data_IF_019197462332
#
_entry.id   IF_019197462332
#
_cell.length_a   1.000
_cell.length_b   1.000
_cell.length_c   1.000
_cell.angle_alpha   90.00
_cell.angle_beta   90.00
_cell.angle_gamma   90.00
#
_symmetry.space_group_name_H-M   'P 1'
#
loop_
_entity.id
_entity.type
_entity.pdbx_description
1 polymer ?
#
# COMPACT_ATOMS: atom_id res chain seq x y z
N UNK A 1 6.89 1.72 -13.73
CA UNK A 1 7.97 0.59 -13.45
C UNK A 1 7.75 -1.14 -13.20
N UNK A 2 6.50 -1.57 -13.66
CA UNK A 2 6.36 -3.12 -14.49
C UNK A 2 7.00 -3.55 -14.96
N UNK A 3 7.59 -2.31 -16.40
CA UNK A 3 8.46 -3.13 -17.02
C UNK A 3 10.19 -3.44 -16.74
N UNK A 4 10.35 -2.85 -15.68
CA UNK A 4 11.69 -3.14 -15.07
C UNK A 4 11.68 -4.28 -14.09
N UNK A 5 10.44 -4.28 -13.00
CA UNK A 5 10.53 -5.45 -11.89
C UNK A 5 9.48 -6.33 -12.63
N UNK A 6 8.73 -6.63 -13.44
CA UNK A 6 7.71 -7.18 -14.05
C UNK A 6 6.79 -7.82 -13.02
N UNK A 7 6.06 -8.81 -12.84
CA UNK A 7 4.69 -9.45 -12.36
C UNK A 7 5.33 -10.14 -11.08
N UNK A 8 6.42 -10.71 -11.30
CA UNK A 8 7.27 -11.20 -9.69
C UNK A 8 8.02 -10.53 -8.99
N UNK A 9 8.26 -9.14 -9.69
CA UNK A 9 8.71 -8.45 -8.67
C UNK A 9 7.37 -7.26 -7.71
N UNK A 10 6.25 -6.98 -8.94
CA UNK A 10 5.06 -6.84 -7.54
C UNK A 10 4.62 -7.99 -6.83
N UNK A 11 4.71 -9.15 -7.58
CA UNK A 11 3.99 -10.09 -6.42
C UNK A 11 4.94 -10.22 -4.58
N UNK A 12 6.22 -9.91 -4.95
CA UNK A 12 7.08 -9.88 -4.01
C UNK A 12 6.93 -8.67 -3.18
N UNK A 13 6.77 -7.35 -3.69
CA UNK A 13 6.55 -5.97 -3.06
C UNK A 13 5.53 -6.51 -2.08
N UNK A 14 4.10 -6.70 -2.59
CA UNK A 14 2.16 -6.86 -2.26
C UNK A 14 2.43 -8.02 -1.28
N UNK A 15 3.49 -8.83 -0.96
CA UNK A 15 3.61 -10.08 -0.31
C UNK A 15 4.11 -9.60 1.45
N UNK A 16 5.22 -8.69 0.66
CA UNK A 16 5.99 -8.06 1.75
C UNK A 16 5.19 -6.40 2.68
N UNK A 17 4.63 -5.63 1.76
CA UNK A 17 3.31 -4.89 2.50
C UNK A 17 2.60 -5.47 3.05
N UNK A 18 1.53 -6.78 2.76
CA UNK A 18 0.95 -7.29 3.61
C UNK A 18 1.64 -7.77 5.47
N UNK A 19 3.24 -8.36 5.20
CA UNK A 19 3.80 -8.46 5.72
C UNK A 19 3.50 -8.07 6.93
N UNK A 20 4.21 -6.55 6.44
CA UNK A 20 4.62 -5.45 6.96
C UNK A 20 3.66 -4.84 7.84
N UNK A 21 1.84 -4.77 7.02
CA UNK A 21 0.90 -4.72 7.88
C UNK A 21 0.40 -5.68 8.94
N UNK A 22 1.06 -6.58 8.98
CA UNK A 22 0.54 -7.48 10.07
C UNK A 22 1.34 -7.47 11.40
N UNK A 23 2.91 -6.63 10.77
CA UNK A 23 3.84 -6.75 12.08
C UNK A 23 3.61 -5.25 12.59
N UNK A 24 3.09 -4.08 12.23
CA UNK A 24 3.24 -2.83 12.31
C UNK A 24 1.39 -2.67 12.88
N UNK A 25 0.38 -3.26 12.26
CA UNK A 25 -0.71 -3.41 13.02
C UNK A 25 -0.89 -3.99 14.56
N UNK A 26 0.46 -5.16 14.95
CA UNK A 26 0.24 -5.81 15.55
C UNK A 26 1.24 -4.48 16.96
N UNK A 27 1.74 -3.87 16.86
CA UNK A 27 2.47 -2.66 17.53
C UNK A 27 0.94 -2.55 18.68
N UNK A 28 1.58 -2.23 19.59
CA UNK A 28 0.45 -0.90 21.02
C UNK A 28 1.43 -0.16 21.45
N UNK A 29 0.51 1.51 20.83
CA UNK A 29 -0.22 1.76 20.15
C UNK A 29 -0.02 0.72 18.86
N UNK A 30 -0.65 0.71 18.09
CA UNK A 30 -0.60 0.55 16.21
C UNK A 30 -0.09 1.99 16.05
N UNK A 31 1.31 1.97 14.82
CA UNK A 31 1.07 3.62 14.21
C UNK A 31 0.24 3.46 13.22
N UNK A 32 -0.17 2.41 12.14
CA UNK A 32 -1.09 2.84 11.73
C UNK A 32 -2.85 2.29 11.78
N UNK A 33 -3.07 2.81 13.48
CA UNK A 33 -4.22 2.91 13.42
C UNK A 33 -5.11 1.68 13.34
N UNK A 34 -6.76 1.74 13.72
CA UNK A 34 -6.98 0.33 13.37
C UNK A 34 -7.90 0.29 13.07
N UNK A 35 -7.35 0.42 10.92
CA UNK A 35 -7.84 0.42 9.62
C UNK A 35 -7.57 -0.88 9.12
N UNK A 36 -6.65 -2.06 9.84
CA UNK A 36 -6.61 -3.08 9.40
C UNK A 36 -7.22 -4.49 10.88
N UNK A 37 -7.93 -3.84 11.63
CA UNK A 37 -8.13 -4.93 13.12
C UNK A 37 -9.40 -5.14 12.58
N UNK A 38 -9.51 -6.03 12.96
CA UNK A 38 -10.35 -7.38 12.51
C UNK A 38 -11.11 -7.90 11.03
N UNK A 39 -9.95 -7.70 10.17
CA UNK A 39 -10.21 -8.49 9.42
C UNK A 39 -10.32 -9.87 9.24
N UNK A 40 -11.10 -10.79 8.80
CA UNK A 40 -11.09 -12.27 8.49
C UNK A 40 -9.75 -12.54 7.66
N UNK A 41 -9.32 -13.48 7.56
CA UNK A 41 -8.54 -14.36 6.26
C UNK A 41 -9.28 -14.09 4.78
N UNK A 42 -10.55 -14.09 4.60
CA UNK A 42 -10.95 -13.95 3.66
C UNK A 42 -11.18 -12.12 3.12
N UNK A 43 -10.87 -11.96 4.02
CA UNK A 43 -10.71 -10.36 3.76
C UNK A 43 -9.22 -9.91 3.53
N UNK A 44 -8.31 -10.65 4.56
CA UNK A 44 -7.11 -10.41 3.87
C UNK A 44 -6.62 -11.14 2.54
N UNK A 45 -7.13 -12.17 2.17
CA UNK A 45 -7.40 -12.21 0.70
C UNK A 45 -7.98 -11.75 -0.31
N UNK A 46 -8.65 -11.04 -0.07
CA UNK A 46 -9.15 -10.38 -0.93
C UNK A 46 -8.25 -8.49 -1.23
N UNK A 47 -8.20 -8.35 -0.26
CA UNK A 47 -7.00 -7.25 -0.24
C UNK A 47 -5.84 -7.32 -0.73
N UNK A 48 -5.21 -8.35 -0.31
CA UNK A 48 -3.62 -8.81 -1.01
C UNK A 48 -4.09 -9.41 -2.88
N UNK A 49 -5.31 -9.72 -3.15
CA UNK A 49 -5.19 -9.87 -4.76
C UNK A 49 -5.73 -8.01 -5.39
N UNK A 50 -6.26 -7.76 -4.31
CA UNK A 50 -6.88 -6.43 -5.22
C UNK A 50 -5.60 -5.14 -4.82
N UNK A 51 -4.93 -5.64 -3.98
CA UNK A 51 -3.70 -4.65 -3.88
C UNK A 51 -2.57 -4.84 -5.06
N UNK A 52 -2.29 -6.14 -5.38
CA UNK A 52 -1.46 -6.67 -6.32
C UNK A 52 -2.00 -6.05 -8.00
N UNK A 53 -2.94 -6.24 -8.05
CA UNK A 53 -3.72 -5.74 -8.91
C UNK A 53 -3.44 -4.42 -9.50
N UNK A 54 -3.92 -3.50 -8.49
CA UNK A 54 -3.87 -2.35 -8.24
C UNK A 54 -2.75 -1.16 -8.56
N UNK A 55 -1.21 -2.25 -8.13
CA UNK A 55 -0.03 -1.92 -8.14
C UNK A 55 0.30 -1.92 -9.19
N UNK A 56 0.06 -3.47 -9.83
CA UNK A 56 0.57 -3.94 -11.34
C UNK A 56 0.10 -2.53 -12.21
N UNK A 57 -1.38 -2.27 -12.38
CA UNK A 57 -2.19 -1.00 -13.06
C UNK A 57 -1.37 0.12 -12.79
N UNK A 58 -1.58 0.96 -11.59
CA UNK A 58 -0.85 2.49 -11.61
C UNK A 58 0.50 2.54 -12.08
N UNK A 59 1.63 1.07 -11.96
CA UNK A 59 2.97 1.33 -12.53
C UNK A 59 2.90 0.69 -13.82
N UNK A 60 2.05 0.68 -14.77
CA UNK A 60 2.22 0.60 -15.65
C UNK A 60 2.44 -1.06 -16.26
N UNK A 61 1.79 -1.66 -15.43
CA UNK A 61 1.63 -2.98 -16.20
C UNK A 61 0.04 -3.31 -16.54
N UNK A 62 -0.60 -4.38 -17.33
CA UNK A 62 -2.18 -4.82 -17.58
C UNK A 62 -2.95 -4.45 -16.52
N UNK A 63 -4.09 -3.57 -16.96
CA UNK A 63 -5.22 -3.31 -16.01
C UNK A 63 -5.87 -4.43 -15.98
N UNK A 64 -5.92 -5.07 -15.02
CA UNK A 64 -6.87 -6.06 -14.38
C UNK A 64 -7.52 -5.63 -12.78
N UNK A 65 -7.50 -4.53 -12.53
CA UNK A 65 -8.08 -3.81 -11.35
C UNK A 65 -9.25 -3.56 -11.71
N UNK A 66 -10.13 -4.22 -11.06
CA UNK A 66 -11.93 -4.63 -10.65
C UNK A 66 -12.25 -3.91 -9.31
N UNK A 67 -11.57 -3.43 -8.56
CA UNK A 67 -11.84 -2.51 -7.58
C UNK A 67 -12.20 -1.30 -7.30
N UNK A 68 -12.63 -0.57 -6.13
CA UNK A 68 -13.01 0.65 -6.23
C UNK A 68 -11.92 1.57 -6.41
N UNK A 69 -12.14 3.14 -6.51
CA UNK A 69 -11.12 3.71 -6.34
C UNK A 69 -10.59 4.33 -5.04
N UNK A 70 -9.43 4.58 -4.86
CA UNK A 70 -8.40 4.85 -3.16
C UNK A 70 -9.87 5.32 -3.05
N UNK A 71 -10.26 6.29 -3.64
CA UNK A 71 -11.60 7.66 -2.93
C UNK A 71 -12.60 6.72 -2.14
N UNK A 72 -12.91 6.00 -2.74
CA UNK A 72 -13.76 5.25 -2.79
C UNK A 72 -14.09 4.13 -1.67
N UNK A 73 -12.47 3.40 -1.73
CA UNK A 73 -12.43 2.63 -0.99
C UNK A 73 -11.94 2.33 0.54
N UNK A 74 -11.41 3.96 0.84
CA UNK A 74 -11.23 4.18 2.59
C UNK A 74 -11.80 5.15 2.99
N UNK A 75 -13.18 5.63 2.71
CA UNK A 75 -14.19 6.43 3.79
C UNK A 75 -14.76 5.48 4.77
N UNK A 76 -14.79 6.27 6.14
CA UNK A 76 -15.41 5.84 7.23
C UNK A 76 -13.95 4.58 7.80
N UNK A 77 -12.63 5.24 7.39
CA UNK A 77 -11.53 4.37 8.13
C UNK A 77 -10.99 5.43 9.30
N UNK A 78 -11.22 6.66 8.95
CA UNK A 78 -11.12 7.52 10.02
C UNK A 78 -9.13 7.83 10.02
N UNK A 79 -8.57 7.61 8.94
CA UNK A 79 -7.73 7.66 8.11
C UNK A 79 -6.76 9.00 9.04
N UNK A 80 -5.58 9.12 9.61
CA UNK A 80 -5.76 10.38 10.37
C UNK A 80 -4.39 10.54 9.41
N UNK A 81 -3.76 11.63 9.45
CA UNK A 81 -1.85 12.23 9.00
C UNK A 81 -1.02 11.15 9.30
N UNK A 82 -0.98 10.83 10.18
CA UNK A 82 0.16 10.35 11.07
C UNK A 82 0.63 8.67 10.92
N UNK A 83 -1.10 7.99 11.20
CA UNK A 83 -1.50 7.26 10.60
C UNK A 83 -0.82 6.78 8.90
N UNK A 84 -0.94 7.66 7.98
CA UNK A 84 -0.96 7.50 6.75
C UNK A 84 0.31 7.79 6.55
N UNK A 85 1.16 8.84 7.17
CA UNK A 85 2.72 8.84 7.21
C UNK A 85 3.53 7.35 7.52
N UNK A 86 2.86 6.80 8.71
CA UNK A 86 3.51 5.73 9.41
C UNK A 86 2.84 4.71 8.41
N UNK A 87 1.78 4.49 7.70
CA UNK A 87 1.72 3.40 6.54
C UNK A 87 2.86 3.75 5.68
N UNK A 88 2.81 4.72 4.81
CA UNK A 88 4.14 4.99 3.91
C UNK A 88 5.67 4.67 4.43
N UNK A 89 6.18 5.14 5.56
CA UNK A 89 7.26 5.25 5.90
C UNK A 89 7.51 3.28 6.74
N UNK A 90 6.43 3.21 7.11
CA UNK A 90 6.77 1.99 7.96
C UNK A 90 6.63 0.33 7.18
N UNK A 91 5.66 0.64 6.20
CA UNK A 91 5.11 -0.41 5.30
C UNK A 91 5.39 -0.73 4.03
N UNK A 92 5.18 0.83 3.46
CA UNK A 92 5.79 0.80 1.81
C UNK A 92 6.67 0.84 1.56
N UNK A 93 7.48 1.68 2.31
CA UNK A 93 9.08 2.24 1.77
C UNK A 93 10.09 0.81 2.45
N UNK A 94 9.55 0.05 3.72
CA UNK A 94 10.30 -0.95 4.00
C UNK A 94 10.17 -2.26 3.23
N UNK A 95 8.42 -2.38 2.30
CA UNK A 95 8.74 -3.73 1.32
C UNK A 95 9.56 -3.19 0.14
N UNK A 96 9.34 -2.23 -0.18
CA UNK A 96 10.24 -1.85 -1.43
C UNK A 96 11.40 -2.00 -0.84
N UNK A 97 12.18 -2.17 0.12
CA UNK A 97 13.77 -2.09 0.27
C UNK A 97 13.81 -3.40 0.47
N UNK A 98 12.91 -4.27 0.95
CA UNK A 98 13.48 -5.59 1.46
C UNK A 98 13.20 -6.82 0.07
N UNK A 99 12.45 -5.74 -0.84
CA UNK A 99 12.56 -6.84 -2.20
C UNK A 99 13.65 -6.21 -2.83
N UNK A 100 14.38 -5.16 -2.86
CA UNK A 100 15.79 -4.97 -3.68
C UNK A 100 15.56 -3.53 -4.92
N UNK A 101 13.90 -2.58 -4.39
CA UNK A 101 13.97 -1.60 -5.18
C UNK A 101 14.83 -1.19 -4.77
N UNK A 102 15.75 -0.01 -5.61
CA UNK A 102 16.80 0.70 -5.83
C UNK A 102 16.27 2.02 -4.40
N UNK A 103 17.17 2.68 -3.73
CA UNK A 103 16.08 4.01 -3.17
C UNK A 103 16.20 5.39 -4.47
N UNK A 104 16.88 4.91 -5.79
CA UNK A 104 16.53 5.78 -6.68
C UNK A 104 15.05 5.41 -7.49
N UNK A 105 14.71 4.15 -7.56
CA UNK A 105 13.72 3.91 -7.96
C UNK A 105 12.12 4.42 -7.09
N UNK A 106 12.74 4.20 -5.44
CA UNK A 106 11.75 4.31 -4.59
C UNK A 106 11.44 5.84 -4.61
N UNK A 107 12.70 7.02 -4.88
CA UNK A 107 12.28 8.22 -4.55
C UNK A 107 11.79 8.74 -6.16
N UNK A 108 12.43 8.10 -7.06
CA UNK A 108 11.53 9.07 -8.25
C UNK A 108 10.27 8.48 -8.79
N UNK A 109 10.13 7.35 -8.77
CA UNK A 109 9.03 6.72 -9.41
C UNK A 109 8.07 6.19 -8.26
N UNK A 110 8.07 5.33 -7.21
CA UNK A 110 7.19 4.96 -6.17
C UNK A 110 6.72 5.68 -4.93
N UNK A 111 7.40 6.57 -4.66
CA UNK A 111 7.27 7.83 -3.63
C UNK A 111 5.78 8.64 -4.27
N UNK A 112 6.44 9.37 -5.25
CA UNK A 112 5.25 10.56 -5.95
C UNK A 112 3.92 10.30 -5.59
N UNK A 113 3.38 9.34 -6.77
CA UNK A 113 2.06 8.89 -5.87
C UNK A 113 1.23 8.65 -4.47
N UNK A 114 1.95 8.66 -3.90
CA UNK A 114 1.42 7.47 -2.58
C UNK A 114 1.98 9.02 -1.55
N UNK A 115 2.74 10.19 -1.68
CA UNK A 115 3.34 11.07 -1.14
C UNK A 115 3.19 12.34 -1.89
N UNK A 116 1.81 12.40 -2.73
CA UNK A 116 1.50 13.50 -3.54
C UNK A 116 0.29 13.84 -2.20
N UNK A 117 0.23 15.52 -2.23
CA UNK A 117 -0.52 16.41 -1.51
C UNK A 117 -2.05 16.20 -1.21
N UNK A 118 -2.74 15.96 -2.50
CA UNK A 118 -3.95 15.87 -3.16
C UNK A 118 -4.38 14.81 -2.83
N UNK A 119 -3.86 13.55 -3.09
CA UNK A 119 -3.53 11.96 -3.08
C UNK A 119 -3.85 11.80 -1.68
N UNK A 120 -2.84 12.15 -0.41
CA UNK A 120 -2.92 11.78 0.40
C UNK A 120 -4.43 12.54 1.52
N UNK A 121 -4.47 13.76 1.09
CA UNK A 121 -6.19 14.65 1.60
C UNK A 121 -7.26 13.94 0.92
N UNK A 122 -7.17 12.73 -0.06
CA UNK A 122 -7.98 12.08 -0.26
C UNK A 122 -7.87 10.97 0.17
N UNK A 123 -7.29 10.40 1.02
CA UNK A 123 -7.54 9.20 1.97
C UNK A 123 -7.30 9.53 3.46
N UNK A 124 -7.48 10.12 3.82
CA UNK A 124 -7.52 11.47 5.36
C UNK A 124 -8.70 11.66 5.67
N UNK A 125 -9.38 11.29 6.81
CA UNK A 125 -10.20 11.99 7.45
C UNK A 125 -11.31 11.70 6.50
N UNK A 126 -11.65 10.85 6.02
CA UNK A 126 -12.97 10.42 5.13
C UNK A 126 -13.66 9.22 5.34
#
# INVERSE_FOLDING_TARGET
MFAKYGQAGFEAVNDEILTNIGTVSAMNPSPIGDSFKGLSAADVERVEANLLDFLIFVYGGPNNYQGLSMEESHPGLNITSEEYDAFVGMVIVPALQTVGVTGSDISDCFAPPVTDADFKASMVGI
#
